data_IF_562242889848
#
_entry.id   IF_562242889848
#
_cell.length_a   1.000
_cell.length_b   1.000
_cell.length_c   1.000
_cell.angle_alpha   90.00
_cell.angle_beta   90.00
_cell.angle_gamma   90.00
#
_symmetry.space_group_name_H-M   'P 1'
#
loop_
_entity.id
_entity.type
_entity.pdbx_description
1 polymer ?
#
# COMPACT_ATOMS: atom_id res chain seq x y z
N UNK A 1 -5.02 3.79 -13.12
CA UNK A 1 -3.84 2.76 -12.53
C UNK A 1 -4.27 2.13 -11.12
N UNK A 2 -4.00 1.19 -11.12
CA UNK A 2 -4.34 0.71 -9.62
C UNK A 2 -3.06 0.62 -8.74
N UNK A 3 -2.67 1.85 -7.91
CA UNK A 3 -2.09 1.86 -6.73
C UNK A 3 -1.83 1.03 -5.40
N UNK A 4 -1.22 0.21 -4.90
CA UNK A 4 -1.18 -0.89 -3.72
C UNK A 4 -0.27 -0.42 -2.99
N UNK A 5 -0.13 -0.66 -1.57
CA UNK A 5 0.72 -0.70 -0.58
C UNK A 5 0.40 -1.61 0.37
N UNK A 6 1.62 -2.81 0.90
CA UNK A 6 1.33 -3.70 1.82
C UNK A 6 1.88 -2.91 3.36
N UNK A 7 1.62 -3.44 4.83
CA UNK A 7 2.35 -3.34 5.88
C UNK A 7 3.81 -3.12 5.66
N UNK A 8 4.69 -2.43 6.27
CA UNK A 8 6.12 -2.61 5.98
C UNK A 8 6.19 -3.60 7.79
N UNK A 9 7.48 -4.75 7.11
CA UNK A 9 7.53 -5.52 7.96
C UNK A 9 8.19 -4.98 9.32
N UNK A 10 7.99 -5.23 10.36
CA UNK A 10 8.96 -4.74 12.10
C UNK A 10 10.51 -4.97 11.78
N UNK A 11 10.89 -3.68 12.45
CA UNK A 11 10.37 -2.76 13.12
C UNK A 11 9.78 -1.57 12.67
N UNK A 12 9.60 -1.59 11.46
CA UNK A 12 9.21 -0.20 10.04
C UNK A 12 7.90 0.04 10.98
N UNK A 13 7.42 1.27 11.52
CA UNK A 13 6.25 1.84 11.40
C UNK A 13 5.44 2.69 10.53
N UNK A 14 6.87 3.28 9.68
CA UNK A 14 6.19 4.48 8.55
C UNK A 14 5.78 3.90 7.64
N UNK A 15 4.83 4.50 7.50
CA UNK A 15 3.28 4.22 6.03
C UNK A 15 4.11 4.94 4.86
N UNK A 16 3.89 4.32 3.43
CA UNK A 16 3.89 4.93 1.83
C UNK A 16 2.28 5.76 2.03
N UNK A 17 1.23 5.48 2.71
CA UNK A 17 0.60 6.30 1.96
C UNK A 17 -0.84 6.56 3.53
N UNK A 18 -0.98 7.71 3.45
CA UNK A 18 -1.35 8.16 4.93
C UNK A 18 -3.05 8.31 4.03
N UNK A 19 -4.12 8.15 4.96
CA UNK A 19 -5.50 8.59 4.52
C UNK A 19 -5.75 10.13 3.18
N UNK A 20 -4.77 10.90 3.70
CA UNK A 20 -4.85 12.02 3.09
C UNK A 20 -4.12 11.84 1.75
N UNK A 21 -3.34 11.14 1.44
CA UNK A 21 -2.26 10.71 0.61
C UNK A 21 -3.45 9.91 -0.63
N UNK A 22 -4.01 9.11 0.33
CA UNK A 22 -5.04 8.35 -0.52
C UNK A 22 -6.17 9.10 -1.27
N UNK A 23 -6.73 10.24 -0.75
CA UNK A 23 -7.82 10.74 -1.09
C UNK A 23 -7.25 11.74 -2.54
N UNK A 24 -5.56 12.75 -2.50
CA UNK A 24 -5.18 12.88 -3.20
C UNK A 24 -4.48 11.88 -4.49
N UNK A 25 -4.69 11.22 -4.32
CA UNK A 25 -4.82 9.59 -5.38
C UNK A 25 -5.76 9.54 -5.98
N UNK A 26 -6.82 9.55 -5.44
CA UNK A 26 -7.87 9.27 -5.72
C UNK A 26 -8.60 10.37 -6.92
N UNK A 27 -8.25 11.84 -6.26
CA UNK A 27 -8.68 12.50 -6.75
C UNK A 27 -7.92 12.94 -8.10
N UNK A 28 -7.06 12.09 -8.83
CA UNK A 28 -5.51 11.98 -9.43
C UNK A 28 -6.59 11.25 -10.28
N UNK A 29 -7.32 10.29 -10.37
CA UNK A 29 -8.15 9.35 -11.01
C UNK A 29 -7.47 7.40 -10.93
N UNK A 30 -6.43 7.86 -9.82
CA UNK A 30 -5.98 6.37 -9.71
C UNK A 30 -7.07 5.87 -8.52
N UNK A 31 -7.09 4.60 -8.45
CA UNK A 31 -7.62 3.29 -7.84
C UNK A 31 -6.52 2.71 -6.79
N UNK A 32 -6.48 2.88 -4.89
CA UNK A 32 -6.06 2.58 -4.20
C UNK A 32 -6.06 1.28 -3.35
N UNK A 33 -5.70 0.77 -3.10
CA UNK A 33 -5.67 -0.95 -2.55
C UNK A 33 -4.79 -0.92 -1.47
N UNK A 34 -5.44 -1.22 -0.16
CA UNK A 34 -4.53 -1.56 0.72
C UNK A 34 -4.90 -2.57 1.82
N UNK A 35 -3.67 -3.46 2.51
CA UNK A 35 -4.43 -4.90 3.07
C UNK A 35 -5.05 -3.92 4.39
N UNK A 36 -5.82 -5.08 4.76
CA UNK A 36 -6.71 -5.13 6.21
C UNK A 36 -5.54 -4.74 7.09
N UNK A 37 -5.73 -3.60 8.03
CA UNK A 37 -4.99 -3.49 9.24
C UNK A 37 -4.11 -2.28 8.92
N UNK A 38 -3.48 -1.74 7.61
CA UNK A 38 -2.70 -1.15 7.47
C UNK A 38 -2.12 -0.02 7.96
N UNK A 39 -3.26 0.65 8.75
CA UNK A 39 -2.51 2.33 9.40
C UNK A 39 -2.52 2.01 10.87
N UNK A 40 -2.95 0.25 11.46
CA UNK A 40 -2.85 -0.01 12.75
C UNK A 40 -1.92 1.19 13.47
N UNK A 41 -0.49 0.71 13.11
CA UNK A 41 0.39 1.15 13.83
C UNK A 41 0.60 2.67 13.89
N UNK A 42 0.05 3.72 13.18
CA UNK A 42 -0.15 5.11 13.17
C UNK A 42 -1.47 5.28 13.69
N UNK A 43 -2.59 4.27 14.05
CA UNK A 43 -3.33 4.80 14.84
C UNK A 43 -4.61 5.20 13.69
N UNK A 44 -4.17 4.87 12.27
CA UNK A 44 -5.13 5.01 10.90
C UNK A 44 -6.06 3.44 10.85
N UNK A 45 -7.23 3.53 10.85
CA UNK A 45 -8.24 2.80 10.97
C UNK A 45 -8.21 2.22 9.31
N UNK A 46 -9.53 1.43 9.14
CA UNK A 46 -9.36 0.78 8.14
C UNK A 46 -10.59 1.73 7.37
N UNK A 47 -11.53 2.23 8.11
CA UNK A 47 -12.60 3.30 7.48
C UNK A 47 -12.12 4.21 7.60
N UNK A 48 -11.12 4.55 8.03
CA UNK A 48 -10.35 5.85 7.60
C UNK A 48 -9.96 6.34 6.53
N UNK A 49 -9.14 4.91 5.75
CA UNK A 49 -8.70 5.07 4.47
C UNK A 49 -10.57 4.61 3.43
N UNK A 50 -11.01 3.90 4.38
CA UNK A 50 -12.24 3.73 2.85
C UNK A 50 -13.05 4.79 2.89
N UNK A 51 -12.82 6.10 3.96
CA UNK A 51 -14.13 7.31 3.47
C UNK A 51 -13.18 7.79 2.73
N UNK A 52 -11.62 7.76 2.36
CA UNK A 52 -11.17 8.89 1.49
C UNK A 52 -10.97 7.84 0.74
N UNK A 53 -11.30 6.61 0.10
CA UNK A 53 -12.00 6.64 -1.67
C UNK A 53 -10.92 5.29 -1.35
N UNK A 54 -10.26 4.61 -0.71
CA UNK A 54 -9.17 3.07 -0.55
C UNK A 54 -10.19 1.68 -0.80
N UNK A 55 -10.24 0.95 -1.32
CA UNK A 55 -10.29 -0.77 -1.31
C UNK A 55 -10.04 -1.63 -0.35
N UNK A 56 -10.03 -1.53 0.82
CA UNK A 56 -9.57 -2.23 1.48
C UNK A 56 -9.61 -3.90 1.11
N UNK A 57 -8.43 -4.61 1.04
CA UNK A 57 -8.39 -6.75 0.82
C UNK A 57 -7.78 -7.25 1.91
N UNK A 58 -8.02 -7.70 2.40
CA UNK A 58 -7.82 -9.17 3.27
C UNK A 58 -6.87 -9.57 3.42
N UNK A 59 -5.56 -9.12 2.45
CA UNK A 59 -3.94 -9.64 3.13
C UNK A 59 -3.45 -9.21 1.39
N UNK A 60 -1.95 -9.19 2.29
CA UNK A 60 -0.95 -8.21 1.05
C UNK A 60 -0.81 -9.18 -0.23
N UNK A 61 -1.45 -9.92 -0.02
CA UNK A 61 -1.29 -11.42 -1.66
C UNK A 61 -1.64 -10.45 -2.01
N UNK A 62 -3.07 -9.91 -1.82
CA UNK A 62 -4.40 -9.75 -2.53
C UNK A 62 -3.87 -8.07 -3.19
N UNK A 63 -3.63 -7.92 -2.33
CA UNK A 63 -2.89 -6.13 -3.05
C UNK A 63 -1.70 -6.28 -3.94
N UNK A 64 -0.95 -7.02 -3.63
CA UNK A 64 0.60 -6.96 -4.76
C UNK A 64 -0.60 -7.91 -6.09
N UNK A 65 -1.31 -8.66 -5.96
CA UNK A 65 -1.67 -9.38 -7.58
C UNK A 65 -2.17 -8.29 -7.96
N UNK A 66 -3.08 -7.16 -7.47
CA UNK A 66 -4.13 -6.83 -7.69
C UNK A 66 -3.46 -5.27 -8.62
N UNK A 67 -2.36 -4.69 -7.77
CA UNK A 67 -1.75 -3.45 -7.96
C UNK A 67 -0.65 -3.17 -9.29
N UNK A 68 -1.03 -2.14 -9.95
CA UNK A 68 0.24 -1.97 -11.07
C UNK A 68 1.22 -1.42 -10.38
N UNK A 69 1.03 -0.42 -9.32
CA UNK A 69 2.44 0.64 -8.81
C UNK A 69 2.24 0.04 -7.19
N UNK A 70 3.52 -0.83 -6.83
CA UNK A 70 3.43 -0.71 -5.10
C UNK A 70 4.13 0.38 -4.62
N UNK A 71 3.82 0.94 -3.70
CA UNK A 71 4.30 1.52 -3.15
C UNK A 71 4.85 1.27 -1.03
N UNK A 72 6.02 0.92 -0.87
CA UNK A 72 7.17 0.65 0.45
C UNK A 72 7.67 1.88 0.94
N UNK A 73 8.02 1.78 1.84
CA UNK A 73 8.99 2.78 2.77
C UNK A 73 10.01 1.98 2.37
N UNK A 74 9.92 0.41 2.82
CA UNK A 74 11.49 -0.48 2.69
C UNK A 74 11.35 -1.11 1.57
N UNK A 75 12.40 -1.56 1.28
CA UNK A 75 12.42 -2.74 0.22
C UNK A 75 11.86 -4.23 0.45
N UNK A 76 11.35 -4.49 -0.34
CA UNK A 76 10.43 -5.87 -0.54
C UNK A 76 11.38 -6.93 0.05
N UNK A 77 10.58 -8.11 1.33
CA UNK A 77 11.71 -9.03 0.96
C UNK A 77 11.57 -10.10 -0.05
N UNK A 78 12.17 -11.07 0.27
CA UNK A 78 12.56 -12.13 -1.29
C UNK A 78 10.67 -12.76 -1.13
N UNK A 79 10.24 -12.87 0.02
CA UNK A 79 8.62 -13.65 -0.35
C UNK A 79 7.37 -12.35 -0.80
N UNK A 80 7.91 -11.19 -0.68
CA UNK A 80 7.19 -10.37 -1.48
C UNK A 80 7.57 -9.71 -2.87
N UNK A 81 8.59 -10.02 -2.66
CA UNK A 81 8.96 -9.37 -4.03
C UNK A 81 8.66 -10.67 -5.36
N UNK A 82 8.52 -11.91 -4.52
CA UNK A 82 8.04 -13.19 -6.02
C UNK A 82 6.57 -13.06 -5.83
N UNK A 83 5.92 -12.48 -5.30
CA UNK A 83 4.42 -11.92 -5.13
C UNK A 83 4.19 -10.77 -6.27
N UNK A 84 5.09 -10.22 -6.29
CA UNK A 84 5.02 -8.96 -7.38
C UNK A 84 4.57 -9.19 -9.19
N UNK A 85 3.26 -8.87 -9.23
CA UNK A 85 3.38 -8.99 -10.78
C UNK A 85 4.37 -8.58 -11.52
N UNK A 86 4.36 -9.23 -12.83
CA UNK A 86 5.37 -9.39 -13.95
C UNK A 86 5.66 -7.75 -14.60
N UNK A 87 4.46 -7.21 -14.54
CA UNK A 87 4.71 -5.71 -15.03
C UNK A 87 4.35 -4.80 -14.03
N UNK A 88 4.27 -5.00 -12.62
CA UNK A 88 4.26 -4.21 -11.83
C UNK A 88 5.05 -3.22 -11.95
N UNK A 89 5.33 -1.76 -10.96
CA UNK A 89 6.22 -0.91 -10.60
C UNK A 89 6.45 -1.04 -9.07
N UNK A 90 7.64 -0.48 -8.83
CA UNK A 90 7.91 -0.31 -7.82
C UNK A 90 8.71 0.58 -7.15
N UNK A 91 7.53 1.38 -6.21
CA UNK A 91 8.37 2.80 -5.77
C UNK A 91 9.19 2.30 -3.91
N UNK A 92 10.54 2.70 -3.84
CA UNK A 92 10.97 2.64 -2.45
C UNK A 92 10.81 3.87 -1.97
N UNK A 93 10.54 4.79 -0.48
CA UNK A 93 10.81 5.74 -0.05
C UNK A 93 12.27 6.20 0.44
N UNK A 94 12.55 4.54 1.21
CA UNK A 94 13.55 4.90 2.18
C UNK A 94 15.27 4.65 1.32
N UNK A 95 16.26 5.15 1.48
CA UNK A 95 16.79 5.53 0.36
C UNK A 95 18.32 4.92 1.09
N UNK A 96 18.16 4.40 2.71
CA UNK A 96 19.48 4.50 3.32
C UNK A 96 20.12 2.71 2.64
#
# INVERSE_FOLDING_TARGET
MKVGSIKELSPEKRLSITPDTSKSFKNLGLSVFLEKGYGDDLGYTDKDYINNGVEILNNSDDVLLKSDLICKVNFPNENEFKKLRVNSHLIVSNYN
#
